data_IF_680062347266
#
_entry.id   IF_680062347266
#
_cell.length_a   1.000
_cell.length_b   1.000
_cell.length_c   1.000
_cell.angle_alpha   90.00
_cell.angle_beta   90.00
_cell.angle_gamma   90.00
#
_symmetry.space_group_name_H-M   'P 1'
#
loop_
_entity.id
_entity.type
_entity.pdbx_description
1 polymer ?
#
# COMPACT_ATOMS: atom_id res chain seq x y z
N UNK A 1 2.43 17.14 -10.98
CA UNK A 1 2.99 17.56 -9.47
C UNK A 1 4.33 17.63 -9.22
N UNK A 2 4.91 18.27 -8.77
CA UNK A 2 6.48 18.22 -8.99
C UNK A 2 6.99 18.13 -7.30
N UNK A 3 5.58 18.33 -6.12
CA UNK A 3 6.25 18.47 -4.99
C UNK A 3 6.62 17.09 -4.75
N UNK A 4 6.69 15.77 -4.95
CA UNK A 4 6.70 14.89 -4.34
C UNK A 4 8.07 14.27 -4.85
N UNK A 5 8.14 14.05 -6.30
CA UNK A 5 9.47 13.55 -7.40
C UNK A 5 10.10 14.76 -8.19
N UNK A 6 10.95 14.54 -8.28
CA UNK A 6 12.04 15.46 -9.28
C UNK A 6 11.55 15.06 -10.69
N UNK A 7 11.49 15.78 -11.76
CA UNK A 7 10.95 15.52 -13.20
C UNK A 7 11.80 14.20 -13.61
N UNK A 8 10.79 13.63 -14.15
CA UNK A 8 11.54 12.29 -14.75
C UNK A 8 12.68 11.73 -15.87
N UNK A 9 13.41 11.67 -15.44
CA UNK A 9 14.63 11.33 -15.93
C UNK A 9 14.57 9.87 -16.48
N UNK A 10 13.71 9.06 -16.60
CA UNK A 10 14.10 8.23 -17.19
C UNK A 10 12.80 7.30 -17.60
N UNK A 11 12.74 6.36 -18.77
CA UNK A 11 11.63 5.93 -19.82
C UNK A 11 10.48 5.00 -19.08
N UNK A 12 10.95 4.51 -18.08
CA UNK A 12 9.78 3.88 -16.85
C UNK A 12 9.35 4.55 -16.22
N UNK A 13 9.85 5.96 -15.45
CA UNK A 13 9.58 7.12 -14.55
C UNK A 13 7.93 7.10 -14.35
N UNK A 14 6.82 7.55 -14.95
CA UNK A 14 6.38 7.69 -15.36
C UNK A 14 5.10 6.26 -14.82
N UNK A 15 5.43 5.43 -15.18
CA UNK A 15 5.28 4.00 -15.09
C UNK A 15 5.55 3.49 -13.09
N UNK A 16 6.53 3.96 -12.62
CA UNK A 16 6.97 3.82 -11.27
C UNK A 16 5.80 4.81 -10.42
N UNK A 17 5.98 5.96 -11.24
CA UNK A 17 5.29 7.23 -10.30
C UNK A 17 3.47 6.62 -10.45
N UNK A 18 3.28 6.16 -11.16
CA UNK A 18 1.79 5.67 -11.33
C UNK A 18 1.34 4.34 -10.49
N UNK A 19 2.68 3.88 -10.14
CA UNK A 19 2.18 2.45 -9.13
C UNK A 19 2.39 2.86 -7.81
N UNK A 20 3.10 4.44 -7.66
CA UNK A 20 3.40 4.71 -6.40
C UNK A 20 1.48 5.96 -5.73
N UNK A 21 1.66 6.08 -6.45
CA UNK A 21 0.05 7.01 -6.43
C UNK A 21 -0.98 5.82 -5.94
N UNK A 22 -1.67 4.67 -6.70
CA UNK A 22 -2.00 3.53 -6.54
C UNK A 22 -1.89 2.90 -5.32
N UNK A 23 -0.21 3.10 -4.60
CA UNK A 23 0.01 2.17 -3.82
C UNK A 23 -0.30 3.16 -2.66
N UNK A 24 -0.02 4.23 -2.51
CA UNK A 24 -0.27 5.95 -1.97
C UNK A 24 -1.96 5.82 -1.22
N UNK A 25 -2.43 5.87 -2.43
CA UNK A 25 -4.10 5.84 -2.23
C UNK A 25 -4.42 4.96 -1.87
N UNK A 26 -4.26 3.35 -1.87
CA UNK A 26 -4.61 2.10 -1.04
C UNK A 26 -4.49 2.39 0.35
N UNK A 27 -3.40 2.41 0.70
CA UNK A 27 -2.85 2.68 1.94
C UNK A 27 -2.99 3.69 3.05
N UNK A 28 -3.09 5.10 2.18
CA UNK A 28 -3.85 6.11 2.90
C UNK A 28 -5.26 5.90 2.91
N UNK A 29 -6.31 5.32 2.41
CA UNK A 29 -7.81 5.02 2.05
C UNK A 29 -7.80 3.91 3.58
N UNK A 30 -7.02 2.89 3.90
CA UNK A 30 -7.10 2.05 4.73
C UNK A 30 -6.71 2.74 6.20
N UNK A 31 -5.67 3.09 5.92
CA UNK A 31 -4.92 4.12 6.82
C UNK A 31 -6.09 5.19 7.76
N UNK A 32 -6.85 5.82 7.27
CA UNK A 32 -7.91 6.71 7.14
C UNK A 32 -9.48 6.16 8.01
N UNK A 33 -9.27 4.67 7.59
CA UNK A 33 -10.29 4.24 8.02
C UNK A 33 -10.25 3.31 9.05
N UNK A 34 -8.71 2.75 9.21
CA UNK A 34 -8.55 2.11 10.45
C UNK A 34 -8.60 3.43 11.87
N UNK A 35 -7.65 4.61 11.41
CA UNK A 35 -7.43 6.23 12.27
C UNK A 35 -9.16 6.40 12.83
N UNK A 36 -10.26 6.09 11.64
CA UNK A 36 -11.37 6.78 12.35
C UNK A 36 -11.87 5.98 12.99
N UNK A 37 -12.25 4.47 13.07
CA UNK A 37 -12.59 3.50 13.63
C UNK A 37 -12.01 3.81 15.07
N UNK A 38 -10.59 3.78 15.17
CA UNK A 38 -9.72 3.97 16.63
C UNK A 38 -10.53 5.18 17.21
N UNK A 39 -10.54 6.82 16.30
CA UNK A 39 -10.71 7.26 17.02
C UNK A 39 -12.33 7.67 17.72
N UNK A 40 -13.27 6.77 16.69
CA UNK A 40 -14.64 6.54 17.34
C UNK A 40 -14.76 5.43 18.15
N UNK A 41 -13.93 4.52 18.14
CA UNK A 41 -13.46 3.39 19.35
C UNK A 41 -13.33 4.24 20.71
N UNK A 42 -12.53 5.38 20.88
CA UNK A 42 -11.94 5.93 21.88
C UNK A 42 -13.43 6.72 22.56
N UNK A 43 -14.02 7.61 21.59
CA UNK A 43 -15.09 8.00 22.53
C UNK A 43 -16.44 7.09 22.82
N UNK A 44 -16.40 6.31 22.08
CA UNK A 44 -17.66 5.30 22.24
C UNK A 44 -17.38 4.21 23.70
N UNK A 45 -16.47 3.68 23.66
CA UNK A 45 -15.82 3.08 24.82
C UNK A 45 -15.03 3.29 25.68
N UNK A 46 -14.97 5.12 25.86
CA UNK A 46 -14.31 5.76 27.07
C UNK A 46 -14.55 5.14 28.32
N UNK A 47 -14.05 4.56 29.35
CA UNK A 47 -14.34 4.70 30.74
C UNK A 47 -15.28 5.38 30.97
N UNK A 48 -16.10 4.67 31.99
CA UNK A 48 -16.94 5.59 32.91
C UNK A 48 -17.33 4.64 34.03
N UNK A 49 -17.63 5.49 35.00
CA UNK A 49 -17.76 4.68 36.02
C UNK A 49 -19.45 4.23 36.41
N UNK A 50 -19.02 2.76 36.84
CA UNK A 50 -20.29 1.88 36.63
C UNK A 50 -20.67 0.75 35.89
N UNK A 51 -19.54 1.22 34.24
CA UNK A 51 -19.49 0.17 33.32
C UNK A 51 -18.71 -0.61 33.20
N UNK A 52 -19.27 -2.07 33.43
CA UNK A 52 -18.03 -3.41 33.26
C UNK A 52 -17.91 -3.61 32.22
N UNK A 53 -16.45 -3.99 31.73
CA UNK A 53 -16.04 -4.38 30.23
C UNK A 53 -16.97 -5.78 30.04
N UNK A 54 -17.33 -5.61 28.77
CA UNK A 54 -17.59 -7.16 28.10
C UNK A 54 -16.29 -7.89 27.75
N UNK A 55 -16.41 -9.24 28.45
CA UNK A 55 -15.68 -10.14 27.50
C UNK A 55 -16.08 -10.71 26.58
N UNK A 56 -14.70 -10.48 25.35
CA UNK A 56 -15.44 -11.08 23.63
C UNK A 56 -14.20 -11.67 23.96
N UNK A 57 -13.80 -13.41 23.68
CA UNK A 57 -13.12 -14.39 23.45
C UNK A 57 -12.88 -14.15 21.84
N UNK A 58 -13.04 -13.79 20.94
CA UNK A 58 -12.73 -13.73 19.80
C UNK A 58 -13.80 -13.62 18.44
N UNK A 59 -13.56 -13.76 17.18
CA UNK A 59 -14.47 -14.28 16.31
C UNK A 59 -14.12 -14.53 15.32
N UNK A 60 -13.98 -15.76 14.88
CA UNK A 60 -13.25 -16.62 13.46
C UNK A 60 -13.33 -15.56 12.23
N UNK A 61 -14.88 -15.61 12.18
CA UNK A 61 -15.31 -14.83 11.06
C UNK A 61 -15.04 -13.27 10.77
N UNK A 62 -14.81 -12.66 11.99
CA UNK A 62 -13.75 -11.13 12.02
C UNK A 62 -12.10 -11.59 11.16
N UNK A 63 -11.96 -12.47 12.37
CA UNK A 63 -10.18 -13.03 11.77
C UNK A 63 -10.07 -13.22 10.41
N UNK A 64 -10.97 -13.85 9.41
CA UNK A 64 -11.04 -14.21 8.25
C UNK A 64 -11.18 -13.21 7.30
N UNK A 65 -12.00 -12.22 7.36
CA UNK A 65 -12.51 -11.09 6.85
C UNK A 65 -11.27 -10.24 6.50
N UNK A 66 -10.50 -10.09 8.12
CA UNK A 66 -9.51 -8.86 8.25
C UNK A 66 -7.97 -9.39 7.39
N UNK A 67 -8.12 -10.82 7.45
CA UNK A 67 -6.77 -11.22 6.98
C UNK A 67 -6.95 -11.85 5.48
N UNK A 68 -8.19 -11.67 4.71
CA UNK A 68 -8.34 -12.16 3.52
C UNK A 68 -7.98 -10.59 2.41
N UNK A 69 -9.07 -9.55 3.43
CA UNK A 69 -8.66 -8.51 2.59
C UNK A 69 -7.25 -7.82 2.57
N UNK A 70 -6.49 -7.93 3.31
CA UNK A 70 -4.90 -7.33 3.20
C UNK A 70 -4.01 -8.88 2.08
N UNK A 71 -4.85 -9.45 2.08
CA UNK A 71 -4.29 -11.20 1.32
C UNK A 71 -4.52 -10.66 -0.17
N UNK A 72 -6.07 -10.18 -0.38
CA UNK A 72 -5.80 -9.65 -1.48
C UNK A 72 -6.03 -8.65 -2.19
N UNK A 73 -5.53 -7.22 -1.64
CA UNK A 73 -5.29 -5.86 -1.76
C UNK A 73 -3.36 -6.87 -2.71
N UNK A 74 -2.90 -7.27 -1.53
CA UNK A 74 -1.11 -7.60 -1.55
C UNK A 74 -1.05 -8.26 -3.49
N UNK A 75 -1.98 -9.23 -3.54
CA UNK A 75 -1.89 -10.32 -4.61
C UNK A 75 -2.74 -9.02 -5.91
N UNK A 76 -3.60 -9.01 -5.93
CA UNK A 76 -3.96 -7.30 -7.05
C UNK A 76 -2.51 -6.55 -7.46
N UNK A 77 -1.98 -5.88 -6.45
CA UNK A 77 -0.76 -5.20 -6.25
C UNK A 77 0.33 -5.52 -6.98
N UNK A 78 0.58 -6.81 -6.90
CA UNK A 78 1.39 -7.73 -7.45
C UNK A 78 1.74 -8.11 -8.23
N UNK A 79 0.49 -8.51 -8.87
CA UNK A 79 -0.14 -8.97 -10.11
C UNK A 79 -0.15 -7.47 -11.41
N UNK A 80 -0.51 -6.44 -10.83
CA UNK A 80 -0.22 -4.88 -11.34
C UNK A 80 1.07 -4.23 -11.37
N UNK A 81 1.89 -5.42 -10.63
CA UNK A 81 3.44 -4.26 -10.50
C UNK A 81 3.97 -5.01 -11.90
N UNK A 82 3.87 -6.19 -11.77
CA UNK A 82 4.77 -7.58 -12.50
C UNK A 82 4.89 -7.10 -13.79
N UNK A 83 4.33 -6.55 -14.81
CA UNK A 83 4.44 -5.96 -16.10
C UNK A 83 5.67 -4.75 -15.92
N UNK A 84 5.84 -4.37 -15.02
CA UNK A 84 6.74 -3.00 -14.84
C UNK A 84 7.90 -3.35 -14.20
N UNK A 85 7.82 -4.81 -13.50
CA UNK A 85 8.99 -5.02 -13.08
C UNK A 85 10.09 -5.96 -14.31
N UNK A 86 9.23 -6.59 -14.99
CA UNK A 86 9.60 -7.31 -16.23
C UNK A 86 10.07 -6.38 -17.17
N UNK A 87 9.35 -5.28 -17.28
CA UNK A 87 10.34 -4.28 -18.05
C UNK A 87 11.36 -3.54 -17.56
N UNK A 88 11.60 -3.13 -16.37
CA UNK A 88 12.75 -3.04 -15.78
C UNK A 88 13.97 -3.88 -16.05
N UNK A 89 13.63 -5.16 -15.81
CA UNK A 89 14.52 -6.08 -15.38
C UNK A 89 14.77 -6.47 -16.68
N UNK A 90 14.38 -6.74 -17.97
CA UNK A 90 14.79 -7.24 -19.05
C UNK A 90 15.63 -6.54 -19.82
N UNK A 91 17.01 -6.91 -19.65
CA UNK A 91 18.54 -6.21 -19.73
C UNK A 91 18.16 -5.91 -21.97
N UNK A 92 17.27 -6.20 -22.17
CA UNK A 92 17.25 -5.56 -23.91
C UNK A 92 16.87 -4.11 -23.75
N UNK A 93 16.84 -3.62 -23.32
CA UNK A 93 16.43 -2.10 -22.97
C UNK A 93 17.72 -1.22 -23.10
N UNK A 94 19.37 -1.90 -22.54
CA UNK A 94 19.61 -0.75 -22.86
C UNK A 94 20.49 -0.69 -23.78
N UNK A 95 20.80 0.80 -24.51
CA UNK A 95 21.28 0.78 -25.98
C UNK A 95 22.36 -0.01 -26.01
N UNK A 96 23.11 -0.43 -27.46
CA UNK A 96 23.94 -1.03 -27.18
C UNK A 96 25.29 0.09 -27.09
N UNK A 97 25.19 1.56 -26.65
CA UNK A 97 26.29 2.92 -26.27
C UNK A 97 25.96 2.84 -25.14
N UNK A 98 25.07 1.75 -24.26
CA UNK A 98 25.66 1.76 -23.01
C UNK A 98 26.45 2.22 -22.06
N UNK A 99 27.23 3.15 -21.93
CA UNK A 99 28.32 3.43 -21.03
C UNK A 99 28.55 2.79 -19.73
N UNK A 100 29.18 1.47 -19.59
CA UNK A 100 29.33 0.60 -18.57
C UNK A 100 29.97 1.62 -17.84
N UNK A 101 29.40 2.04 -16.51
CA UNK A 101 30.19 3.18 -15.35
C UNK A 101 30.40 2.44 -14.83
N UNK A 102 31.94 1.68 -14.92
CA UNK A 102 33.03 0.95 -13.74
C UNK A 102 33.03 1.68 -12.75
N UNK A 103 32.32 1.31 -12.13
CA UNK A 103 31.85 1.60 -10.12
C UNK A 103 32.12 0.07 -9.81
#
# INVERSE_FOLDING_TARGET
>A
MHWWFPGNASSVGGKVDSLFYVILYITGAVFVLVEATLLVFLVRYRQRSGRKATYIEGSNRAEIIWTAIPAVILVSLALFSQPLWSKIKNDATYPANAAELGL
#
